data_IF_530592948299
#
_entry.id   IF_530592948299
#
_cell.length_a   1.000
_cell.length_b   1.000
_cell.length_c   1.000
_cell.angle_alpha   90.00
_cell.angle_beta   90.00
_cell.angle_gamma   90.00
#
_symmetry.space_group_name_H-M   'P 1'
#
loop_
_entity.id
_entity.type
_entity.pdbx_description
1 polymer ?
#
# COMPACT_ATOMS: atom_id res chain seq x y z
N UNK A 1 -28.00 -2.18 55.41
CA UNK A 1 -28.03 -1.18 54.67
C UNK A 1 -27.22 0.04 54.13
N UNK A 2 -27.74 0.28 53.05
CA UNK A 2 -26.47 0.11 51.85
C UNK A 2 -26.41 2.14 52.07
N UNK A 3 -24.72 2.25 51.46
CA UNK A 3 -23.97 4.07 51.51
C UNK A 3 -23.17 3.64 50.40
N UNK A 4 -24.09 3.85 48.87
CA UNK A 4 -22.97 4.92 47.93
C UNK A 4 -21.22 5.05 47.34
N UNK A 5 -21.42 3.54 46.54
CA UNK A 5 -20.19 4.02 45.49
C UNK A 5 -20.00 5.20 45.54
N UNK A 6 -18.53 5.77 45.18
CA UNK A 6 -18.35 6.99 44.17
C UNK A 6 -17.64 6.69 43.49
N UNK A 7 -18.10 6.53 41.92
CA UNK A 7 -17.77 6.37 41.25
C UNK A 7 -16.95 6.96 40.56
N UNK A 8 -15.61 7.19 40.09
CA UNK A 8 -14.55 8.21 39.89
C UNK A 8 -14.30 7.53 38.12
N UNK A 9 -14.80 8.05 37.26
CA UNK A 9 -14.76 7.54 36.00
C UNK A 9 -13.65 8.57 35.51
N UNK A 10 -12.56 7.57 35.24
CA UNK A 10 -10.99 8.00 34.83
C UNK A 10 -11.32 7.89 33.34
N UNK A 11 -11.70 8.81 32.04
CA UNK A 11 -11.87 9.27 31.05
C UNK A 11 -10.81 8.45 29.93
N UNK A 12 -10.71 7.68 29.39
CA UNK A 12 -9.90 7.77 27.85
C UNK A 12 -8.54 7.99 27.69
N UNK A 13 -7.80 7.01 27.52
CA UNK A 13 -6.37 7.00 26.31
C UNK A 13 -6.29 5.43 25.72
N UNK A 14 -7.43 5.36 24.80
CA UNK A 14 -7.20 4.46 24.29
C UNK A 14 -6.38 4.84 22.66
N UNK A 15 -5.06 5.07 22.86
CA UNK A 15 -4.29 5.46 22.02
C UNK A 15 -3.11 4.30 22.03
N UNK A 16 -3.20 3.47 21.30
CA UNK A 16 -2.34 2.14 20.40
C UNK A 16 -2.72 2.14 19.22
N UNK A 17 -2.15 3.25 18.33
CA UNK A 17 -2.24 2.77 16.73
C UNK A 17 -1.23 1.79 16.75
N UNK A 18 -1.64 0.33 16.05
CA UNK A 18 -0.69 -0.52 15.51
C UNK A 18 -1.57 -1.28 14.46
N UNK A 19 -1.72 -0.85 13.51
CA UNK A 19 -2.40 -0.89 12.11
C UNK A 19 -0.95 -1.10 11.53
N UNK A 20 0.13 -1.05 11.94
CA UNK A 20 0.91 -2.26 11.05
C UNK A 20 0.15 -3.23 10.08
N UNK A 21 -0.51 -2.90 9.20
CA UNK A 21 -1.34 -3.30 8.54
C UNK A 21 0.08 -4.18 7.43
N UNK A 22 1.04 -5.30 8.33
CA UNK A 22 1.97 -5.89 7.29
C UNK A 22 1.40 -6.49 5.93
N UNK A 23 1.68 -5.69 4.90
CA UNK A 23 1.57 -6.26 3.74
C UNK A 23 2.01 -7.68 3.64
N UNK A 24 1.52 -8.66 3.49
CA UNK A 24 2.03 -9.63 2.99
C UNK A 24 3.18 -10.52 2.56
N UNK A 25 4.35 -9.11 1.91
CA UNK A 25 5.35 -9.46 1.28
C UNK A 25 6.61 -8.34 2.59
N UNK A 26 7.48 -9.19 2.29
CA UNK A 26 8.88 -9.09 3.36
C UNK A 26 9.63 -8.36 2.30
N UNK A 27 9.62 -7.54 2.23
CA UNK A 27 10.85 -6.20 1.87
C UNK A 27 12.14 -6.29 2.33
N UNK A 28 12.74 -6.71 1.61
CA UNK A 28 13.83 -7.19 2.26
C UNK A 28 15.13 -5.86 2.16
N UNK A 29 14.64 -4.49 1.50
CA UNK A 29 15.49 -3.05 1.49
C UNK A 29 13.92 -2.06 1.29
N UNK A 30 14.58 -0.49 1.10
CA UNK A 30 13.55 -0.06 1.14
C UNK A 30 13.33 0.38 -0.90
N UNK A 31 14.31 -0.22 -1.19
CA UNK A 31 14.18 -0.25 -2.65
C UNK A 31 13.50 -1.37 -3.25
N UNK A 32 13.32 -2.45 -2.34
CA UNK A 32 12.48 -3.67 -3.15
C UNK A 32 10.76 -3.45 -2.42
N UNK A 33 10.47 -2.32 -1.55
CA UNK A 33 9.89 -2.31 -1.12
C UNK A 33 9.09 -0.52 -2.36
N UNK A 34 9.62 0.02 -2.28
CA UNK A 34 9.57 1.26 -3.54
C UNK A 34 9.04 0.07 -5.20
N UNK A 35 9.90 -0.81 -5.09
CA UNK A 35 9.58 -1.82 -6.62
C UNK A 35 8.09 -2.34 -6.25
N UNK A 36 7.55 -2.58 -5.28
CA UNK A 36 6.43 -3.45 -4.90
C UNK A 36 5.31 -2.50 -5.04
N UNK A 37 5.41 -1.19 -4.24
CA UNK A 37 4.73 0.09 -4.33
C UNK A 37 4.88 0.55 -5.64
N UNK A 38 5.55 0.46 -6.30
CA UNK A 38 5.05 1.12 -7.86
C UNK A 38 4.38 0.34 -8.58
N UNK A 39 4.71 -1.11 -8.76
CA UNK A 39 3.98 -2.29 -9.18
C UNK A 39 1.98 -2.15 -8.74
N UNK A 40 1.77 -2.17 -7.42
CA UNK A 40 0.76 -1.99 -6.82
C UNK A 40 -0.06 -0.51 -7.12
N UNK A 41 0.74 0.86 -7.30
CA UNK A 41 -0.21 2.17 -7.87
C UNK A 41 -0.61 1.39 -9.27
N UNK A 42 0.43 0.92 -9.94
CA UNK A 42 -0.09 0.91 -11.44
C UNK A 42 -0.78 -0.14 -11.57
N UNK A 43 -1.15 -1.30 -11.12
CA UNK A 43 -2.04 -2.05 -11.07
C UNK A 43 -3.43 -1.83 -10.43
N UNK A 44 -3.28 -1.18 -9.59
CA UNK A 44 -4.69 -0.13 -8.72
C UNK A 44 -5.25 0.90 -9.82
N UNK A 45 -4.49 1.07 -10.58
CA UNK A 45 -4.54 2.04 -11.67
C UNK A 45 -5.51 1.69 -12.50
N UNK A 46 -4.95 0.65 -13.32
CA UNK A 46 -5.84 0.07 -13.93
C UNK A 46 -7.27 -0.77 -13.90
N UNK A 47 -7.17 -0.96 -12.04
CA UNK A 47 -8.60 -1.61 -12.25
C UNK A 47 -9.12 -0.20 -11.22
N UNK A 48 -9.14 0.85 -11.94
CA UNK A 48 -9.55 2.19 -11.01
C UNK A 48 -9.90 2.24 -9.57
N UNK A 49 -8.73 1.55 -9.08
CA UNK A 49 -9.24 1.56 -7.36
C UNK A 49 -8.15 2.52 -7.13
N UNK A 50 -9.08 3.52 -6.84
CA UNK A 50 -8.05 5.13 -7.16
C UNK A 50 -7.36 5.37 -5.37
N UNK A 51 -8.55 5.01 -4.68
CA UNK A 51 -8.10 5.11 -2.78
C UNK A 51 -6.48 3.88 -2.63
N UNK A 52 -6.76 2.77 -3.00
CA UNK A 52 -5.40 1.98 -3.13
C UNK A 52 -4.55 2.68 -3.85
N UNK A 53 -4.48 2.99 -4.80
CA UNK A 53 -3.41 3.58 -5.72
C UNK A 53 -2.92 4.95 -4.93
N UNK A 54 -3.94 5.57 -3.94
CA UNK A 54 -3.17 6.49 -3.24
C UNK A 54 -2.72 5.99 -2.41
N UNK A 55 -2.60 4.66 -1.57
CA UNK A 55 -2.46 4.22 -0.33
C UNK A 55 -0.76 3.80 -0.37
N UNK A 56 -0.55 3.04 -1.66
CA UNK A 56 0.03 2.55 -2.23
C UNK A 56 1.48 3.72 -2.43
N UNK A 57 0.75 4.76 -3.46
CA UNK A 57 2.07 5.89 -3.83
C UNK A 57 2.24 6.55 -2.40
N UNK A 58 1.10 6.46 -0.86
CA UNK A 58 2.01 6.88 0.15
C UNK A 58 3.19 5.96 0.66
N UNK A 59 2.79 5.01 0.60
CA UNK A 59 3.97 3.72 1.30
C UNK A 59 4.98 4.15 0.42
N UNK A 60 5.01 3.69 -1.04
CA UNK A 60 6.60 4.20 -1.90
C UNK A 60 6.91 5.55 -1.68
N UNK A 61 6.82 6.36 -0.90
CA UNK A 61 7.17 7.98 -0.90
C UNK A 61 7.81 7.66 0.50
N UNK A 62 7.19 7.04 1.31
CA UNK A 62 7.64 6.67 2.97
C UNK A 62 9.13 6.05 2.71
N UNK A 63 8.94 4.94 1.71
CA UNK A 63 10.15 3.92 1.40
C UNK A 63 11.24 4.34 0.80
N UNK A 64 11.07 5.64 -0.45
CA UNK A 64 11.75 6.44 -0.98
C UNK A 64 12.37 7.75 0.30
N UNK A 65 11.42 8.14 1.15
CA UNK A 65 12.59 8.80 1.81
C UNK A 65 13.48 7.94 3.13
N UNK A 66 13.70 6.59 3.55
CA UNK A 66 13.68 5.39 4.10
C UNK A 66 15.33 5.28 3.50
N UNK A 67 15.36 5.13 1.74
CA UNK A 67 16.08 5.01 1.26
C UNK A 67 17.10 5.96 0.81
N UNK A 68 16.41 7.27 0.70
CA UNK A 68 17.54 8.63 0.65
C UNK A 68 18.45 8.85 2.46
N UNK A 69 17.29 8.47 3.45
CA UNK A 69 18.03 8.78 4.98
C UNK A 69 19.41 7.32 4.80
N UNK A 70 19.09 6.48 4.28
CA UNK A 70 20.30 5.36 4.27
C UNK A 70 21.04 5.12 3.05
N UNK A 71 20.58 5.90 2.23
CA UNK A 71 21.80 5.65 1.01
C UNK A 71 22.77 7.14 0.37
N UNK A 72 22.17 8.13 0.80
CA UNK A 72 22.16 9.89 1.09
C UNK A 72 21.13 10.16 -0.75
N UNK A 73 21.11 9.02 -1.51
CA UNK A 73 20.60 9.12 -2.79
C UNK A 73 19.17 9.51 -3.30
N UNK A 74 18.82 10.33 -3.89
CA UNK A 74 17.48 10.35 -3.97
C UNK A 74 17.00 9.48 -4.77
N UNK A 75 15.98 8.74 -4.44
CA UNK A 75 15.17 7.82 -5.16
C UNK A 75 13.85 8.30 -6.28
N UNK A 76 13.45 7.86 -7.20
CA UNK A 76 13.00 7.69 -7.95
C UNK A 76 12.05 7.43 -8.35
N UNK A 77 11.10 7.48 -7.31
CA UNK A 77 9.49 6.91 -7.41
C UNK A 77 8.91 6.88 -8.31
N UNK A 78 8.60 7.90 -8.36
CA UNK A 78 7.60 8.33 -9.84
C UNK A 78 8.14 7.59 -11.27
N UNK A 79 9.36 7.23 -11.62
CA UNK A 79 9.78 7.15 -12.58
C UNK A 79 9.23 5.35 -12.38
N UNK A 80 9.70 4.65 -11.32
CA UNK A 80 9.57 3.01 -11.25
C UNK A 80 7.96 3.32 -11.41
N UNK A 81 6.92 3.82 -10.85
CA UNK A 81 5.70 4.11 -11.42
C UNK A 81 5.09 3.79 -12.58
N UNK A 82 6.04 4.45 -13.37
CA UNK A 82 5.85 4.77 -14.63
C UNK A 82 6.82 3.76 -15.73
N UNK A 83 7.50 2.99 -14.89
CA UNK A 83 8.20 1.53 -15.79
C UNK A 83 7.35 0.76 -15.36
N UNK A 84 6.26 0.83 -14.14
CA UNK A 84 5.66 -0.24 -13.50
C UNK A 84 4.12 -0.35 -14.87
N UNK A 85 3.72 1.05 -15.13
CA UNK A 85 2.35 1.38 -15.81
C UNK A 85 3.19 0.85 -17.39
N UNK A 86 3.94 0.66 -18.14
CA UNK A 86 4.58 0.51 -19.17
C UNK A 86 5.11 -1.32 -19.20
N UNK A 87 4.67 -1.67 -18.05
CA UNK A 87 5.30 -3.33 -18.15
C UNK A 87 3.73 -4.15 -18.01
N UNK A 88 2.66 -3.66 -17.49
CA UNK A 88 1.11 -4.04 -17.32
C UNK A 88 0.60 -3.57 -18.31
N UNK A 89 0.77 -3.05 -19.20
CA UNK A 89 0.32 -1.90 -20.23
C UNK A 89 -0.52 -3.23 -21.14
N UNK A 90 0.44 -3.99 -21.59
CA UNK A 90 0.60 -5.40 -22.27
C UNK A 90 -0.12 -6.71 -21.90
N UNK A 91 0.14 -6.72 -20.62
CA UNK A 91 -0.71 -8.02 -19.87
C UNK A 91 -1.85 -8.21 -19.63
N UNK A 92 -2.76 -9.26 -19.79
CA UNK A 92 -4.05 -8.99 -19.24
C UNK A 92 -4.53 -8.99 -17.93
N UNK A 93 -6.44 -8.55 -17.88
CA UNK A 93 -6.29 -8.48 -16.69
C UNK A 93 -6.36 -9.26 -15.70
N UNK A 94 -6.29 -10.81 -16.18
CA UNK A 94 -6.01 -11.52 -15.40
C UNK A 94 -4.88 -11.75 -14.31
N UNK A 95 -3.36 -11.22 -15.55
CA UNK A 95 -2.23 -11.41 -14.86
C UNK A 95 -2.34 -9.93 -13.78
N UNK A 96 -3.29 -8.55 -13.80
CA UNK A 96 -2.92 -7.73 -13.12
C UNK A 96 -3.71 -8.20 -11.97
N UNK A 97 -4.80 -8.42 -12.08
CA UNK A 97 -5.93 -8.84 -11.34
C UNK A 97 -4.96 -10.09 -9.87
N UNK A 98 -4.22 -11.09 -10.70
CA UNK A 98 -3.19 -11.85 -9.82
C UNK A 98 -1.83 -10.69 -9.02
N UNK A 99 -1.13 -10.08 -9.69
CA UNK A 99 -0.76 -8.97 -9.10
C UNK A 99 -1.32 -8.41 -7.57
N UNK A 100 -2.15 -7.71 -7.95
CA UNK A 100 -3.24 -6.97 -7.13
C UNK A 100 -3.66 -8.43 -5.68
N UNK A 101 -3.88 -9.26 -5.97
CA UNK A 101 -4.04 -10.46 -4.95
C UNK A 101 -3.49 -10.65 -4.30
N UNK A 102 -1.86 -10.74 -4.76
CA UNK A 102 -0.51 -11.69 -4.42
C UNK A 102 0.58 -10.72 -3.92
N UNK A 103 0.37 -9.12 -4.55
CA UNK A 103 1.61 -8.23 -4.04
C UNK A 103 0.55 -7.49 -3.28
N UNK A 104 -0.56 -6.74 -3.49
CA UNK A 104 -1.07 -5.60 -3.15
C UNK A 104 -2.22 -5.79 -1.96
N UNK A 105 -2.09 -6.80 -1.73
CA UNK A 105 -3.11 -7.31 -0.44
C UNK A 105 -4.60 -6.66 -1.09
N UNK A 106 -4.82 -6.36 -2.44
CA UNK A 106 -6.25 -6.10 -2.66
C UNK A 106 -7.36 -7.42 -3.21
N UNK A 107 -8.80 -7.12 -3.68
CA UNK A 107 -9.03 -8.07 -4.21
C UNK A 107 -10.29 -7.38 -5.42
N UNK A 108 -9.80 -8.15 -7.08
CA UNK A 108 -10.30 -7.42 -8.19
C UNK A 108 -11.66 -8.47 -9.06
N UNK A 109 -12.67 -8.47 -9.56
CA UNK A 109 -13.27 -9.26 -9.81
C UNK A 109 -12.58 -8.63 -11.87
N UNK A 110 -12.00 -9.52 -12.72
CA UNK A 110 -11.81 -9.51 -13.70
C UNK A 110 -12.76 -8.65 -14.57
N UNK A 111 -13.94 -8.81 -14.66
CA UNK A 111 -15.22 -8.52 -15.65
C UNK A 111 -15.39 -6.60 -15.41
N UNK A 112 -14.72 -6.32 -14.21
CA UNK A 112 -14.84 -4.87 -13.71
C UNK A 112 -14.21 -3.49 -15.22
N UNK A 113 -13.59 -3.99 -15.53
CA UNK A 113 -12.27 -3.50 -16.64
C UNK A 113 -11.79 -4.03 -17.94
N UNK A 114 -12.31 -3.41 -19.26
CA UNK A 114 -12.19 -4.43 -20.69
C UNK A 114 -10.31 -3.98 -20.52
N UNK A 115 -10.23 -5.78 -21.16
CA UNK A 115 -8.64 -5.41 -21.70
C UNK A 115 -8.30 -4.46 -23.27
N UNK A 116 -7.23 -3.57 -23.07
CA UNK A 116 -6.73 -2.51 -24.14
C UNK A 116 -5.72 -2.89 -23.95
#
# INVERSE_FOLDING_TARGET
MTTYARQSLSVVASILLSACGGDGAHDLSPQDQMTREAMCVAASERFALYEDAKKHFVHGVDAASEYFRSSGKAAQFPKMINVARSSLVSKPNEFVATVISTMCNGQVTVGQVEDF
#
